data_IF_799874018695
#
_entry.id   IF_799874018695
#
_cell.length_a   1.000
_cell.length_b   1.000
_cell.length_c   1.000
_cell.angle_alpha   90.00
_cell.angle_beta   90.00
_cell.angle_gamma   90.00
#
_symmetry.space_group_name_H-M   'P 1'
#
loop_
_entity.id
_entity.type
_entity.pdbx_description
1 polymer ?
#
# COMPACT_ATOMS: atom_id res chain seq x y z
N UNK A 1 -0.49 -9.23 -5.14
CA UNK A 1 -0.36 -10.17 -3.22
C UNK A 1 -1.25 -9.80 -2.44
N UNK A 2 -1.21 -8.49 -2.65
CA UNK A 2 -2.01 -7.59 -1.71
C UNK A 2 -3.53 -7.69 -1.66
N UNK A 3 -4.45 -8.03 -2.90
CA UNK A 3 -5.87 -8.73 -2.84
C UNK A 3 -6.01 -9.97 -2.69
N UNK A 4 -4.97 -10.73 -2.42
CA UNK A 4 -5.37 -12.52 -1.83
C UNK A 4 -5.52 -12.34 -0.04
N UNK A 5 -4.43 -11.44 0.33
CA UNK A 5 -4.35 -11.16 1.84
C UNK A 5 -6.40 -10.60 2.30
N UNK A 6 -6.20 -9.22 1.40
CA UNK A 6 -7.46 -8.72 1.92
C UNK A 6 -8.37 -9.55 1.90
N UNK A 7 -8.78 -10.46 0.79
CA UNK A 7 -9.84 -11.05 0.87
C UNK A 7 -9.64 -12.82 1.91
N UNK A 8 -8.25 -13.03 2.61
CA UNK A 8 -8.27 -13.96 3.49
C UNK A 8 -8.97 -13.37 4.65
N UNK A 9 -8.65 -12.36 4.82
CA UNK A 9 -8.71 -11.00 6.00
C UNK A 9 -10.33 -11.01 6.32
N UNK A 10 -11.19 -10.35 4.74
CA UNK A 10 -12.58 -10.16 4.75
C UNK A 10 -13.67 -11.51 5.03
N UNK A 11 -13.20 -12.96 4.78
CA UNK A 11 -13.73 -13.94 4.89
C UNK A 11 -14.04 -14.13 6.57
N UNK A 12 -12.58 -13.94 7.01
CA UNK A 12 -12.59 -14.63 8.46
C UNK A 12 -13.02 -13.70 8.69
N UNK A 13 -13.47 -12.62 8.95
CA UNK A 13 -14.27 -11.27 9.63
C UNK A 13 -15.20 -11.87 9.50
N UNK A 14 -16.02 -11.70 8.16
CA UNK A 14 -17.18 -12.19 7.80
C UNK A 14 -17.60 -13.62 8.82
N UNK A 15 -16.91 -14.90 8.71
CA UNK A 15 -17.31 -15.52 9.13
C UNK A 15 -17.15 -15.46 11.14
N UNK A 16 -16.05 -14.70 11.93
CA UNK A 16 -16.51 -14.60 13.06
C UNK A 16 -17.74 -13.54 13.09
N UNK A 17 -18.68 -12.73 12.20
CA UNK A 17 -19.49 -11.94 12.55
C UNK A 17 -20.85 -13.18 12.47
N UNK A 18 -20.83 -13.56 11.45
CA UNK A 18 -21.77 -14.54 11.21
C UNK A 18 -21.87 -15.80 12.42
N UNK A 19 -20.90 -15.99 13.39
CA UNK A 19 -20.57 -17.20 14.30
C UNK A 19 -21.15 -16.16 15.99
N UNK A 20 -20.72 -14.88 15.54
CA UNK A 20 -20.90 -13.79 17.20
C UNK A 20 -22.70 -13.76 16.85
N UNK A 21 -22.69 -13.54 15.69
CA UNK A 21 -24.85 -12.99 15.74
C UNK A 21 -25.55 -14.55 15.84
N UNK A 22 -25.28 -15.78 15.05
CA UNK A 22 -25.80 -17.07 15.37
C UNK A 22 -25.84 -17.51 16.71
N UNK A 23 -24.78 -17.42 17.81
CA UNK A 23 -24.40 -17.33 19.28
C UNK A 23 -25.42 -16.83 20.00
N UNK A 24 -25.31 -15.24 19.46
CA UNK A 24 -26.40 -14.05 19.81
C UNK A 24 -27.75 -14.31 19.75
N UNK A 25 -28.13 -14.85 18.71
CA UNK A 25 -29.72 -15.41 18.61
C UNK A 25 -30.41 -16.59 18.93
N UNK A 26 -29.28 -17.83 18.78
CA UNK A 26 -29.22 -18.77 19.84
C UNK A 26 -29.44 -18.71 20.89
N UNK A 27 -29.08 -17.88 21.84
CA UNK A 27 -29.24 -17.53 23.53
C UNK A 27 -30.16 -16.82 23.70
N UNK A 28 -30.74 -15.77 22.67
CA UNK A 28 -32.04 -15.07 22.49
C UNK A 28 -33.04 -15.76 22.51
N UNK A 29 -33.21 -17.08 21.30
CA UNK A 29 -34.37 -17.92 21.65
C UNK A 29 -34.48 -18.90 22.27
N UNK A 30 -33.02 -19.42 22.86
CA UNK A 30 -33.50 -20.31 24.47
C UNK A 30 -34.08 -19.48 25.81
N UNK A 31 -33.42 -18.24 25.73
CA UNK A 31 -34.36 -17.79 26.87
C UNK A 31 -35.49 -16.72 26.86
N UNK A 32 -36.14 -16.93 25.88
CA UNK A 32 -37.93 -16.68 25.72
C UNK A 32 -38.84 -17.67 24.56
N UNK A 33 -39.96 -17.31 24.98
CA UNK A 33 -40.87 -17.83 23.58
C UNK A 33 -41.35 -16.78 22.50
N UNK A 34 -40.01 -17.15 21.87
CA UNK A 34 -39.82 -15.99 20.32
C UNK A 34 -40.91 -16.84 19.08
N UNK A 35 -41.20 -15.71 18.28
CA UNK A 35 -42.33 -16.34 17.40
C UNK A 35 -40.86 -17.19 16.46
N UNK A 36 -41.76 -18.44 15.17
CA UNK A 36 -40.91 -19.43 15.18
C UNK A 36 -40.11 -18.36 13.57
N UNK A 37 -40.28 -17.20 13.53
CA UNK A 37 -39.37 -16.62 12.33
C UNK A 37 -38.37 -16.30 12.85
N UNK A 38 -37.75 -16.18 14.61
CA UNK A 38 -37.08 -15.38 14.73
C UNK A 38 -35.76 -16.80 14.78
N UNK A 39 -36.37 -17.95 15.03
CA UNK A 39 -35.39 -18.98 14.86
C UNK A 39 -34.48 -19.58 13.63
N UNK A 40 -35.82 -19.25 13.11
CA UNK A 40 -35.61 -19.28 11.17
C UNK A 40 -34.36 -18.54 10.58
N UNK A 41 -34.35 -17.36 10.87
CA UNK A 41 -33.43 -16.23 11.14
C UNK A 41 -31.89 -17.03 11.40
N UNK A 42 -32.11 -17.58 12.78
CA UNK A 42 -30.70 -17.76 13.07
C UNK A 42 -30.22 -18.94 12.09
N UNK A 43 -31.07 -19.84 11.69
CA UNK A 43 -30.53 -20.55 10.80
C UNK A 43 -30.23 -20.46 9.55
N UNK A 44 -30.46 -19.52 9.19
CA UNK A 44 -29.82 -18.74 8.11
C UNK A 44 -28.58 -17.81 8.61
N UNK A 45 -28.21 -17.17 9.56
CA UNK A 45 -26.94 -17.03 10.09
C UNK A 45 -26.20 -18.25 9.57
N UNK A 46 -26.29 -19.30 10.50
CA UNK A 46 -25.29 -20.59 10.55
C UNK A 46 -25.02 -20.97 8.73
N UNK A 47 -25.59 -21.04 8.00
CA UNK A 47 -25.58 -20.95 6.55
C UNK A 47 -24.48 -20.20 5.91
N UNK A 48 -24.51 -19.09 6.45
CA UNK A 48 -23.93 -17.49 6.06
C UNK A 48 -22.37 -18.20 6.53
N UNK A 49 -22.18 -18.64 7.58
CA UNK A 49 -21.03 -18.80 8.51
C UNK A 49 -20.22 -19.53 7.64
N UNK A 50 -21.11 -20.94 7.60
CA UNK A 50 -20.50 -21.90 6.85
C UNK A 50 -20.13 -21.71 5.11
N UNK A 51 -20.79 -21.15 4.98
CA UNK A 51 -20.07 -20.11 3.28
C UNK A 51 -19.11 -19.38 3.51
N UNK A 52 -19.08 -18.16 4.71
CA UNK A 52 -18.00 -17.37 4.49
C UNK A 52 -16.45 -18.48 5.16
N UNK A 53 -16.85 -19.25 5.81
CA UNK A 53 -15.71 -20.33 6.27
C UNK A 53 -14.96 -21.08 4.89
N UNK A 54 -16.11 -21.68 4.00
CA UNK A 54 -15.54 -22.28 3.23
C UNK A 54 -14.80 -21.55 2.26
N UNK A 55 -15.01 -19.65 1.86
CA UNK A 55 -14.39 -19.01 1.07
C UNK A 55 -13.18 -18.58 1.37
N UNK A 56 -12.98 -18.04 3.08
CA UNK A 56 -11.95 -18.00 3.72
C UNK A 56 -10.68 -19.40 3.50
N UNK A 57 -11.28 -20.63 3.89
CA UNK A 57 -10.64 -21.79 3.39
C UNK A 57 -9.80 -21.87 1.96
N UNK A 58 -11.13 -21.47 1.01
CA UNK A 58 -10.55 -21.20 -0.48
C UNK A 58 -9.13 -20.31 -0.80
N UNK A 59 -9.13 -19.24 0.06
CA UNK A 59 -8.46 -17.76 -0.17
C UNK A 59 -6.79 -18.22 0.48
N UNK A 60 -6.70 -18.95 2.10
CA UNK A 60 -5.70 -19.76 2.27
C UNK A 60 -5.27 -20.22 1.13
N UNK A 61 -6.05 -21.66 0.92
CA UNK A 61 -5.10 -22.08 -0.08
C UNK A 61 -4.61 -21.63 -1.58
N UNK A 62 -5.17 -20.49 -1.95
CA UNK A 62 -4.45 -19.92 -2.91
C UNK A 62 -5.87 -20.38 -3.99
N UNK A 63 -6.48 -21.51 -4.00
CA UNK A 63 -7.28 -21.86 -5.23
C UNK A 63 -7.77 -20.27 -5.59
N UNK A 64 -7.89 -20.53 -7.32
CA UNK A 64 -8.52 -19.20 -7.79
C UNK A 64 -10.15 -19.67 -7.40
N UNK A 65 -10.87 -19.45 -7.07
CA UNK A 65 -12.73 -20.11 -6.81
C UNK A 65 -12.97 -18.92 -8.06
N UNK A 66 -13.23 -19.48 -9.17
CA UNK A 66 -14.14 -19.28 -10.48
C UNK A 66 -15.44 -19.42 -9.59
N UNK A 67 -16.31 -19.20 -10.46
CA UNK A 67 -17.78 -18.89 -10.22
C UNK A 67 -18.31 -20.49 -9.64
N UNK A 68 -18.24 -21.38 -10.62
CA UNK A 68 -18.37 -22.97 -10.28
C UNK A 68 -18.09 -22.82 -8.65
N UNK A 69 -17.36 -22.84 -8.27
CA UNK A 69 -16.52 -23.04 -6.85
C UNK A 69 -17.71 -22.19 -5.79
N UNK A 70 -17.59 -21.25 -6.07
CA UNK A 70 -18.60 -20.12 -5.68
C UNK A 70 -19.70 -21.27 -5.71
N UNK A 71 -20.40 -21.04 -6.44
CA UNK A 71 -21.41 -22.17 -6.43
C UNK A 71 -21.90 -22.95 -5.52
N UNK A 72 -20.57 -24.49 -5.92
CA UNK A 72 -20.71 -24.99 -4.90
C UNK A 72 -20.77 -24.98 -3.25
N UNK A 73 -20.03 -23.80 -3.23
CA UNK A 73 -19.94 -23.56 -1.38
C UNK A 73 -21.06 -22.80 -0.87
N UNK A 74 -21.74 -22.37 -1.93
CA UNK A 74 -23.23 -21.53 -1.63
C UNK A 74 -23.94 -22.71 -1.32
N UNK A 75 -24.03 -23.79 -1.96
CA UNK A 75 -24.85 -25.32 -1.76
C UNK A 75 -25.81 -25.13 -0.48
N UNK A 76 -25.18 -24.82 0.54
CA UNK A 76 -25.15 -25.10 2.36
C UNK A 76 -26.30 -24.13 2.58
N UNK A 77 -26.04 -23.01 2.16
CA UNK A 77 -26.72 -21.51 2.58
C UNK A 77 -27.40 -21.39 1.42
N UNK A 78 -28.17 -21.66 0.52
CA UNK A 78 -29.20 -22.00 -0.32
C UNK A 78 -29.89 -22.79 0.14
N UNK A 79 -29.25 -23.88 0.50
CA UNK A 79 -30.49 -25.12 1.04
C UNK A 79 -31.14 -24.82 2.25
N UNK A 80 -30.15 -23.89 3.25
CA UNK A 80 -30.82 -23.69 4.09
C UNK A 80 -31.88 -22.33 4.25
N UNK A 81 -31.81 -21.78 3.35
CA UNK A 81 -32.67 -20.79 3.05
C UNK A 81 -34.16 -21.53 2.73
N UNK A 82 -33.64 -22.20 1.43
CA UNK A 82 -34.78 -22.79 0.91
C UNK A 82 -35.34 -23.76 1.61
N UNK A 83 -35.28 -24.52 2.51
CA UNK A 83 -35.72 -25.11 3.80
C UNK A 83 -36.53 -23.99 4.38
N UNK A 84 -35.71 -23.29 4.71
CA UNK A 84 -36.59 -22.01 5.70
C UNK A 84 -38.05 -21.68 4.89
N UNK A 85 -37.64 -21.38 3.69
CA UNK A 85 -39.11 -20.56 3.05
C UNK A 85 -40.15 -21.74 2.54
N UNK A 86 -39.71 -22.98 2.69
CA UNK A 86 -40.65 -24.23 2.38
C UNK A 86 -41.59 -24.29 3.80
N UNK A 87 -40.98 -23.78 4.78
CA UNK A 87 -41.93 -24.29 6.23
C UNK A 87 -41.25 -25.60 7.07
N UNK A 88 -40.07 -25.56 6.57
CA UNK A 88 -39.50 -26.84 7.18
C UNK A 88 -40.03 -28.12 6.61
N UNK A 89 -40.18 -28.68 5.55
CA UNK A 89 -40.83 -30.57 5.09
C UNK A 89 -40.26 -31.01 5.72
N UNK A 90 -39.11 -31.42 5.75
CA UNK A 90 -38.25 -32.67 6.04
C UNK A 90 -37.80 -32.36 7.19
N UNK A 91 -36.70 -33.53 8.02
CA UNK A 91 -36.16 -33.56 9.37
C UNK A 91 -35.28 -32.67 8.87
N UNK A 92 -34.98 -31.75 9.99
CA UNK A 92 -33.71 -30.75 9.99
C UNK A 92 -32.47 -31.52 9.82
N UNK A 93 -32.67 -32.67 10.44
CA UNK A 93 -31.42 -33.88 10.78
C UNK A 93 -30.69 -33.69 9.29
N UNK A 94 -31.20 -34.29 8.45
CA UNK A 94 -30.57 -34.78 6.75
C UNK A 94 -30.03 -33.22 6.35
N UNK A 95 -30.76 -31.73 6.32
CA UNK A 95 -30.00 -30.59 6.26
C UNK A 95 -28.75 -30.28 6.78
N UNK A 96 -28.86 -30.71 8.20
CA UNK A 96 -27.34 -30.28 9.03
C UNK A 96 -26.22 -31.41 8.80
N UNK A 97 -27.20 -32.81 8.56
CA UNK A 97 -25.73 -33.83 8.05
C UNK A 97 -25.37 -33.40 6.30
N UNK A 98 -26.20 -33.13 5.87
CA UNK A 98 -25.38 -32.73 4.09
C UNK A 98 -24.62 -31.67 4.18
N UNK A 99 -24.88 -30.59 5.45
CA UNK A 99 -24.23 -29.67 5.15
C UNK A 99 -22.61 -29.81 6.03
N UNK A 100 -22.34 -30.77 7.18
CA UNK A 100 -21.33 -31.35 8.07
C UNK A 100 -20.97 -32.00 6.74
N UNK A 101 -21.94 -33.10 6.10
CA UNK A 101 -20.46 -33.70 5.13
C UNK A 101 -19.87 -32.91 4.48
N UNK A 102 -20.68 -31.74 3.71
CA UNK A 102 -20.11 -31.12 2.73
C UNK A 102 -18.55 -29.93 3.22
N UNK A 103 -18.92 -30.01 4.48
CA UNK A 103 -17.59 -29.30 5.82
C UNK A 103 -17.05 -30.11 5.98
N UNK A 104 -16.80 -31.21 5.89
CA UNK A 104 -15.59 -32.45 6.18
C UNK A 104 -14.87 -32.44 4.94
N UNK A 105 -15.90 -33.06 3.50
CA UNK A 105 -15.18 -32.80 2.46
C UNK A 105 -14.10 -31.84 2.19
N UNK A 106 -14.48 -30.52 2.67
CA UNK A 106 -13.94 -29.54 2.59
C UNK A 106 -12.71 -29.10 3.50
N UNK A 107 -12.19 -29.82 4.73
CA UNK A 107 -11.62 -30.13 5.66
C UNK A 107 -10.70 -30.91 5.00
N UNK A 108 -11.30 -31.93 4.37
CA UNK A 108 -10.13 -32.86 4.03
C UNK A 108 -9.39 -32.09 2.44
N UNK A 109 -10.07 -31.72 2.18
CA UNK A 109 -9.29 -30.58 0.96
C UNK A 109 -8.34 -30.29 1.46
N UNK A 110 -8.62 -29.03 2.35
CA UNK A 110 -8.34 -27.84 3.22
C UNK A 110 -6.66 -29.19 3.93
N UNK A 111 -6.97 -29.97 4.23
CA UNK A 111 -5.42 -30.94 5.05
C UNK A 111 -4.71 -31.29 3.86
N UNK A 112 -5.26 -31.89 2.71
CA UNK A 112 -4.46 -32.10 1.78
C UNK A 112 -3.53 -31.24 1.08
N UNK A 113 -4.30 -30.32 1.03
CA UNK A 113 -3.16 -28.85 0.57
C UNK A 113 -2.44 -28.90 1.64
N UNK A 114 -2.52 -28.77 3.24
CA UNK A 114 -1.77 -28.63 4.07
C UNK A 114 -0.48 -29.09 3.92
N UNK A 115 -0.74 -30.38 3.57
CA UNK A 115 0.12 -31.66 3.52
C UNK A 115 1.08 -31.36 2.07
N UNK A 116 0.64 -30.69 1.19
CA UNK A 116 1.07 -30.54 0.09
C UNK A 116 2.19 -29.53 -0.07
N UNK A 117 1.88 -28.06 0.46
CA UNK A 117 2.31 -27.90 1.24
C UNK A 117 3.34 -27.73 2.17
N UNK A 118 3.53 -27.99 3.20
CA UNK A 118 4.37 -29.03 4.08
C UNK A 118 5.27 -29.52 3.44
N UNK A 119 5.09 -30.52 2.58
CA UNK A 119 5.85 -31.67 1.78
C UNK A 119 6.81 -30.73 0.63
N UNK A 120 6.58 -29.87 -0.13
CA UNK A 120 7.08 -29.18 -0.43
C UNK A 120 7.73 -27.98 -0.50
N UNK A 121 8.06 -27.94 0.80
CA UNK A 121 8.68 -26.52 2.08
C UNK A 121 8.25 -24.99 1.96
N UNK A 122 6.95 -25.06 0.85
CA UNK A 122 6.42 -23.27 0.87
C UNK A 122 5.61 -23.05 2.31
N UNK A 123 6.52 -23.09 3.12
CA UNK A 123 6.44 -22.80 4.50
C UNK A 123 5.33 -21.99 5.46
N UNK A 124 4.97 -21.07 4.85
CA UNK A 124 3.71 -20.33 5.90
C UNK A 124 2.32 -20.51 5.43
N UNK A 125 1.94 -21.48 5.00
CA UNK A 125 0.72 -21.77 4.38
C UNK A 125 0.00 -23.18 5.41
N UNK A 126 1.22 -23.86 5.46
CA UNK A 126 0.94 -25.60 6.68
C UNK A 126 0.46 -25.54 7.37
N UNK A 127 0.52 -24.32 8.59
CA UNK A 127 -0.05 -24.06 9.95
C UNK A 127 -1.41 -23.75 9.79
N UNK A 128 -1.69 -22.58 8.67
CA UNK A 128 -2.95 -22.01 8.69
C UNK A 128 -3.90 -22.99 8.13
N UNK A 129 -3.29 -23.65 7.48
CA UNK A 129 -4.01 -24.81 6.61
C UNK A 129 -4.40 -25.79 7.55
N UNK A 130 -3.90 -25.96 8.42
CA UNK A 130 -4.40 -27.58 9.56
C UNK A 130 -5.04 -26.59 10.11
N UNK A 131 -5.05 -24.72 11.01
CA UNK A 131 -5.92 -24.89 11.57
C UNK A 131 -7.39 -24.89 10.80
N UNK A 132 -7.83 -24.15 9.55
CA UNK A 132 -8.88 -24.09 8.98
C UNK A 132 -9.02 -25.63 8.57
N UNK A 133 -8.32 -26.71 8.50
CA UNK A 133 -8.98 -28.41 8.95
C UNK A 133 -9.51 -28.27 10.09
N UNK A 134 -8.40 -28.05 11.47
CA UNK A 134 -9.37 -28.40 12.69
C UNK A 134 -10.34 -27.59 12.87
N UNK A 135 -10.44 -26.51 12.28
CA UNK A 135 -11.75 -25.53 12.70
C UNK A 135 -13.20 -25.97 11.69
N UNK A 136 -12.64 -26.48 10.23
CA UNK A 136 -14.02 -27.04 9.43
C UNK A 136 -14.37 -28.39 10.29
N UNK A 137 -13.48 -29.34 11.21
CA UNK A 137 -13.45 -30.45 11.59
C UNK A 137 -14.47 -30.08 13.13
N UNK A 138 -14.01 -29.39 13.40
CA UNK A 138 -14.97 -28.55 14.86
C UNK A 138 -15.94 -28.33 14.47
N UNK A 139 -17.19 -27.91 13.20
CA UNK A 139 -18.05 -27.32 12.37
C UNK A 139 -18.70 -28.49 12.77
N UNK A 140 -18.18 -29.83 12.01
CA UNK A 140 -18.59 -30.76 12.17
C UNK A 140 -19.60 -31.77 13.39
N UNK A 141 -18.62 -31.46 14.51
CA UNK A 141 -19.06 -32.13 16.02
C UNK A 141 -20.28 -31.34 16.57
N UNK A 142 -20.69 -30.18 15.41
CA UNK A 142 -21.90 -29.47 16.14
C UNK A 142 -23.31 -29.88 16.01
N UNK A 143 -23.75 -31.13 15.29
CA UNK A 143 -24.58 -31.75 14.82
C UNK A 143 -24.50 -32.69 16.51
N UNK A 144 -26.11 -32.89 16.59
CA UNK A 144 -26.33 -33.89 17.63
C UNK A 144 -26.42 -35.21 17.29
N UNK A 145 -25.27 -35.85 17.78
CA UNK A 145 -25.18 -37.31 17.06
C UNK A 145 -24.25 -38.09 17.84
N UNK A 146 -24.88 -39.72 18.15
CA UNK A 146 -23.91 -40.45 18.52
C UNK A 146 -22.46 -40.47 19.10
N UNK A 147 -22.07 -39.25 17.89
CA UNK A 147 -20.65 -39.11 17.32
C UNK A 147 -20.06 -37.93 18.07
N UNK A 148 -20.71 -36.97 18.63
CA UNK A 148 -20.19 -35.83 19.07
C UNK A 148 -19.44 -35.85 20.51
N UNK A 149 -18.14 -36.01 20.13
CA UNK A 149 -17.05 -35.88 21.36
C UNK A 149 -17.11 -34.57 22.40
N UNK A 150 -17.96 -33.73 21.89
CA UNK A 150 -17.86 -32.07 22.19
C UNK A 150 -19.63 -31.64 23.36
N UNK A 151 -20.19 -33.13 23.62
CA UNK A 151 -21.72 -32.94 24.69
C UNK A 151 -21.23 -31.81 25.61
N UNK A 152 -21.86 -30.86 25.76
CA UNK A 152 -22.48 -30.06 26.82
C UNK A 152 -22.09 -30.21 27.83
N UNK A 153 -21.61 -29.75 28.92
CA UNK A 153 -21.26 -30.29 30.19
C UNK A 153 -22.16 -29.32 30.84
N UNK A 154 -22.74 -29.68 31.73
CA UNK A 154 -24.23 -28.85 32.80
C UNK A 154 -23.13 -28.47 34.10
N UNK A 155 -22.74 -26.87 34.07
CA UNK A 155 -22.73 -26.18 35.15
C UNK A 155 -23.42 -25.46 36.19
N UNK A 156 -23.18 -25.52 37.25
CA UNK A 156 -23.62 -24.22 38.19
C UNK A 156 -24.36 -22.99 37.47
N UNK A 157 -23.18 -22.54 36.60
CA UNK A 157 -23.68 -21.35 35.59
C UNK A 157 -24.65 -21.56 34.48
N UNK A 158 -24.65 -22.59 34.06
CA UNK A 158 -25.47 -22.97 32.71
C UNK A 158 -24.51 -24.57 32.17
N UNK A 159 -25.26 -24.83 30.93
CA UNK A 159 -24.77 -25.77 30.12
C UNK A 159 -23.53 -24.84 29.35
N UNK A 160 -21.98 -25.70 29.95
CA UNK A 160 -20.76 -25.12 28.79
C UNK A 160 -21.01 -25.85 27.52
N UNK A 161 -20.98 -25.55 26.34
CA UNK A 161 -20.61 -26.32 25.32
C UNK A 161 -18.91 -25.90 25.02
N UNK A 162 -18.66 -27.83 25.32
CA UNK A 162 -16.84 -27.61 25.16
C UNK A 162 -16.60 -27.18 23.12
N UNK A 163 -17.54 -26.93 22.62
CA UNK A 163 -17.77 -26.72 21.24
C UNK A 163 -17.56 -25.36 21.33
N UNK A 164 -18.38 -24.24 22.08
CA UNK A 164 -18.40 -23.22 21.81
C UNK A 164 -16.96 -22.64 22.45
N UNK A 165 -16.23 -23.04 23.38
CA UNK A 165 -15.21 -23.09 24.08
C UNK A 165 -14.00 -22.89 23.06
N UNK A 166 -13.78 -24.38 22.32
CA UNK A 166 -13.01 -24.79 21.48
C UNK A 166 -12.97 -23.79 20.23
N UNK A 167 -13.91 -23.69 19.69
CA UNK A 167 -14.25 -22.44 18.56
C UNK A 167 -13.79 -20.67 19.38
N UNK A 168 -14.06 -20.52 20.49
CA UNK A 168 -13.54 -19.13 20.74
C UNK A 168 -11.64 -19.55 20.75
N UNK A 169 -11.49 -20.26 21.56
CA UNK A 169 -10.07 -20.45 21.63
C UNK A 169 -9.19 -20.58 19.70
N UNK A 170 -9.91 -21.28 19.49
CA UNK A 170 -8.87 -21.50 18.23
C UNK A 170 -9.49 -20.44 17.05
N UNK A 171 -10.00 -19.32 17.10
CA UNK A 171 -10.44 -17.92 16.39
C UNK A 171 -9.57 -17.06 17.07
N UNK A 172 -9.51 -17.10 18.61
CA UNK A 172 -8.14 -16.14 19.17
C UNK A 172 -7.19 -16.76 18.10
N UNK A 173 -6.35 -17.90 18.56
CA UNK A 173 -5.23 -18.44 18.23
C UNK A 173 -5.12 -18.22 16.65
N UNK A 174 -6.08 -18.30 15.71
CA UNK A 174 -6.29 -17.73 13.98
C UNK A 174 -5.93 -16.05 14.01
N UNK A 175 -6.62 -15.42 14.86
CA UNK A 175 -6.45 -14.03 15.08
C UNK A 175 -5.46 -13.38 15.54
N UNK A 176 -4.59 -14.27 16.29
CA UNK A 176 -3.44 -14.00 16.97
C UNK A 176 -2.42 -14.47 15.76
N UNK A 177 -2.17 -15.23 15.36
CA UNK A 177 -1.61 -15.65 14.05
C UNK A 177 -1.35 -14.46 12.72
N UNK A 178 -2.38 -14.11 12.50
CA UNK A 178 -2.60 -13.25 11.82
C UNK A 178 -2.22 -11.88 11.58
N UNK A 179 -2.10 -11.45 13.15
CA UNK A 179 -1.93 -10.32 13.57
C UNK A 179 -0.13 -10.43 13.64
N UNK A 180 -0.11 -11.22 13.61
CA UNK A 180 1.89 -11.39 14.04
C UNK A 180 2.67 -11.97 12.68
N UNK A 181 1.76 -12.73 11.37
CA UNK A 181 1.83 -12.20 10.58
C UNK A 181 2.04 -10.82 9.73
N UNK A 182 0.63 -9.78 9.73
CA UNK A 182 0.82 -8.47 9.62
C UNK A 182 2.02 -7.72 10.16
N UNK A 183 2.11 -8.24 11.05
CA UNK A 183 3.41 -7.52 12.04
C UNK A 183 4.45 -7.51 11.06
N UNK A 184 5.03 -9.28 10.97
CA UNK A 184 6.11 -9.46 10.32
C UNK A 184 5.60 -8.84 8.61
N UNK A 185 4.95 -8.64 8.27
CA UNK A 185 5.09 -8.20 6.94
C UNK A 185 5.46 -6.88 6.90
N UNK A 186 4.78 -6.11 7.78
CA UNK A 186 4.68 -4.65 7.85
C UNK A 186 6.61 -3.98 7.97
N UNK A 187 6.76 -4.79 9.13
CA UNK A 187 8.48 -4.84 9.47
C UNK A 187 9.32 -5.09 8.34
N UNK A 188 9.01 -5.96 7.54
CA UNK A 188 9.87 -6.42 6.57
C UNK A 188 9.89 -4.94 5.55
N UNK A 189 8.41 -5.18 5.33
CA UNK A 189 8.75 -3.83 4.19
C UNK A 189 8.80 -2.37 4.60
N UNK A 190 9.24 -1.95 6.10
CA UNK A 190 9.66 -0.90 6.44
C UNK A 190 10.99 -0.89 6.41
N UNK A 191 12.06 -1.75 6.88
CA UNK A 191 13.00 -2.36 6.56
C UNK A 191 13.64 -2.26 5.35
N UNK A 192 12.83 -2.58 4.24
CA UNK A 192 13.00 -1.99 2.86
C UNK A 192 13.04 -1.10 2.67
N UNK A 193 12.25 -0.27 3.00
CA UNK A 193 11.85 0.97 2.53
C UNK A 193 13.12 1.91 3.53
N UNK A 194 13.39 1.57 4.69
CA UNK A 194 14.57 2.23 5.33
C UNK A 194 15.66 2.09 4.71
N UNK A 195 16.01 0.81 4.01
CA UNK A 195 17.12 0.32 2.95
C UNK A 195 17.26 1.33 2.22
N UNK A 196 16.27 1.61 1.42
CA UNK A 196 16.11 2.53 0.44
C UNK A 196 16.20 3.65 0.50
N UNK A 197 16.01 4.46 1.57
CA UNK A 197 15.75 5.77 2.05
C UNK A 197 18.05 5.92 2.08
N UNK A 198 18.59 4.81 2.91
CA UNK A 198 20.07 4.79 3.10
C UNK A 198 20.83 5.14 2.43
N UNK A 199 20.27 4.02 0.80
CA UNK A 199 20.98 4.27 -0.39
C UNK A 199 20.33 5.62 -1.07
N UNK A 200 19.63 6.14 -1.15
CA UNK A 200 19.65 7.72 -1.46
C UNK A 200 20.10 8.81 -0.62
N UNK A 201 20.05 8.47 0.53
CA UNK A 201 20.67 9.74 1.75
C UNK A 201 22.44 9.53 1.29
N UNK A 202 22.93 8.08 0.93
CA UNK A 202 24.40 8.40 0.39
C UNK A 202 24.10 8.90 -0.82
N UNK A 203 23.91 9.22 -1.53
CA UNK A 203 23.79 9.51 -2.73
C UNK A 203 23.23 11.40 -3.11
N UNK A 204 23.11 11.43 -1.87
CA UNK A 204 22.66 12.92 -1.96
C UNK A 204 23.77 13.82 -1.56
N UNK A 205 23.95 14.88 -1.98
CA UNK A 205 25.39 16.26 -1.46
C UNK A 205 25.32 16.18 0.10
N UNK A 206 26.33 15.89 0.69
CA UNK A 206 26.56 15.97 1.76
C UNK A 206 27.35 16.82 2.51
N UNK A 207 27.36 17.74 1.48
CA UNK A 207 27.96 19.09 1.80
C UNK A 207 27.68 19.94 1.01
N UNK A 208 26.64 21.29 0.56
CA UNK A 208 26.44 21.96 0.09
C UNK A 208 27.05 23.23 -0.39
N UNK A 209 27.69 23.67 -1.17
CA UNK A 209 28.26 24.96 -1.04
C UNK A 209 27.28 25.86 -0.62
N UNK A 210 28.49 27.15 0.01
CA UNK A 210 27.98 28.17 0.54
C UNK A 210 26.56 29.07 0.44
N UNK A 211 26.35 28.98 -0.81
CA UNK A 211 25.65 29.71 -1.81
C UNK A 211 24.34 29.09 -1.48
N UNK A 212 24.39 27.43 -1.63
CA UNK A 212 23.33 26.69 -1.71
C UNK A 212 22.45 26.34 -0.49
N UNK A 213 21.39 26.72 -0.03
CA UNK A 213 20.61 26.08 0.77
C UNK A 213 19.25 25.17 -0.04
N UNK A 214 19.39 23.73 1.00
CA UNK A 214 17.96 23.18 -0.26
C UNK A 214 17.56 21.80 0.82
N UNK A 215 16.18 21.93 0.96
CA UNK A 215 14.88 21.23 1.43
C UNK A 215 14.72 20.27 0.84
N UNK A 216 14.57 18.97 1.57
CA UNK A 216 13.88 17.72 0.94
C UNK A 216 12.54 17.29 2.35
N UNK A 217 11.52 17.48 1.77
CA UNK A 217 10.36 17.24 2.82
C UNK A 217 9.72 15.92 2.26
N UNK A 218 10.15 14.56 2.46
CA UNK A 218 9.40 13.61 1.45
C UNK A 218 7.56 13.16 2.43
N UNK A 219 6.93 13.34 1.54
CA UNK A 219 5.54 13.22 1.68
C UNK A 219 5.26 11.69 2.34
N UNK A 220 6.30 10.89 2.11
CA UNK A 220 5.69 9.38 2.60
C UNK A 220 7.40 8.94 3.23
N UNK A 221 7.53 7.42 3.43
CA UNK A 221 9.03 7.22 4.50
C UNK A 221 10.18 7.35 2.80
N UNK A 222 9.93 7.16 1.84
CA UNK A 222 10.82 7.33 0.63
C UNK A 222 9.64 8.51 -0.86
N UNK A 223 10.94 9.47 -1.40
CA UNK A 223 10.40 9.50 -2.56
C UNK A 223 10.41 10.10 -3.64
N UNK A 224 9.93 10.50 -4.56
CA UNK A 224 10.20 10.53 -6.22
C UNK A 224 10.99 12.13 -6.29
N UNK A 225 11.35 12.65 -5.21
CA UNK A 225 11.68 13.79 -5.84
C UNK A 225 13.77 14.05 -5.39
N UNK A 226 13.83 14.47 -6.39
CA UNK A 226 15.43 14.49 -5.64
C UNK A 226 16.24 15.65 -6.25
N UNK A 227 17.62 16.00 -5.67
CA UNK A 227 18.44 17.31 -5.91
C UNK A 227 19.66 17.17 -5.99
N UNK A 228 20.55 17.63 -6.86
CA UNK A 228 21.98 17.64 -7.00
C UNK A 228 22.26 19.19 -6.84
N UNK A 229 23.68 19.09 -6.59
CA UNK A 229 24.20 20.77 -6.06
C UNK A 229 25.99 20.07 -6.33
N UNK A 230 26.69 20.34 -7.01
CA UNK A 230 27.81 20.71 -7.01
C UNK A 230 28.60 21.69 -7.45
N UNK A 231 29.75 21.87 -7.17
CA UNK A 231 30.79 23.07 -7.97
C UNK A 231 31.53 22.43 -8.27
N UNK A 232 31.77 22.70 -10.14
CA UNK A 232 33.26 22.11 -10.66
C UNK A 232 33.63 23.79 -11.77
N UNK A 233 34.59 23.78 -11.84
CA UNK A 233 35.53 24.43 -12.33
C UNK A 233 35.36 25.84 -11.86
N UNK A 234 34.53 27.08 -12.26
CA UNK A 234 34.28 28.21 -12.24
C UNK A 234 32.49 28.66 -11.74
N UNK A 235 31.74 27.42 -11.69
CA UNK A 235 30.41 27.15 -11.77
C UNK A 235 29.97 25.99 -10.77
N UNK A 236 28.42 26.14 -10.05
CA UNK A 236 27.68 25.53 -9.79
C UNK A 236 26.59 24.70 -10.58
N UNK A 237 26.82 23.48 -10.88
CA UNK A 237 25.55 22.63 -11.47
C UNK A 237 24.82 22.55 -10.11
N UNK A 238 23.13 22.80 -10.76
CA UNK A 238 22.23 22.33 -9.69
C UNK A 238 21.34 21.84 -10.71
N UNK A 239 20.98 20.57 -10.15
CA UNK A 239 19.73 19.19 -10.92
C UNK A 239 18.47 19.55 -9.76
N UNK A 240 17.37 19.81 -9.81
CA UNK A 240 16.21 19.16 -9.55
C UNK A 240 15.44 18.62 -10.41
N UNK A 241 14.88 17.52 -9.66
CA UNK A 241 13.63 16.77 -10.73
C UNK A 241 12.99 15.99 -9.73
N UNK A 242 11.67 15.20 -10.08
CA UNK A 242 10.55 13.91 -9.77
C UNK A 242 10.77 13.23 -10.55
N UNK A 243 10.75 11.46 -10.05
CA UNK A 243 10.26 10.31 -10.58
C UNK A 243 8.54 10.41 -11.05
N UNK A 244 7.93 10.57 -11.58
CA UNK A 244 6.24 9.99 -12.26
C UNK A 244 6.37 8.59 -11.04
N UNK A 245 5.15 8.64 -9.72
CA UNK A 245 5.38 7.55 -9.05
C UNK A 245 5.54 7.89 -7.67
N UNK A 246 5.47 6.68 -6.69
CA UNK A 246 5.61 6.79 -5.02
C UNK A 246 6.09 5.99 -4.70
N UNK A 247 7.11 5.80 -3.61
CA UNK A 247 7.29 5.11 -2.77
C UNK A 247 8.38 4.00 -3.04
N UNK A 248 8.94 3.14 -2.69
CA UNK A 248 10.06 2.13 -3.14
C UNK A 248 11.04 1.99 -4.72
N UNK A 249 9.74 2.09 -4.86
CA UNK A 249 10.23 1.86 -6.66
C UNK A 249 10.61 3.76 -7.54
N UNK A 250 9.85 4.61 -7.35
CA UNK A 250 10.38 5.84 -7.19
C UNK A 250 11.68 6.01 -6.84
N UNK A 251 11.75 6.24 -5.39
CA UNK A 251 13.37 6.08 -4.98
C UNK A 251 14.40 4.97 -5.20
N UNK A 252 14.12 4.24 -5.89
CA UNK A 252 15.13 3.51 -6.37
C UNK A 252 15.34 4.25 -8.04
N UNK A 253 14.62 4.59 -8.98
CA UNK A 253 14.82 5.51 -9.99
C UNK A 253 15.88 6.61 -9.65
N UNK A 254 15.33 7.78 -8.23
CA UNK A 254 16.19 8.35 -7.78
C UNK A 254 17.61 8.00 -7.65
N UNK A 255 17.75 6.95 -6.84
CA UNK A 255 18.81 6.62 -6.59
C UNK A 255 20.15 6.35 -8.12
N UNK A 256 19.04 5.84 -9.09
CA UNK A 256 19.82 5.60 -10.53
C UNK A 256 20.07 6.99 -11.33
N UNK A 257 19.45 7.93 -11.34
CA UNK A 257 19.56 9.34 -11.58
C UNK A 257 20.63 10.00 -11.10
N UNK A 258 20.63 9.78 -9.50
CA UNK A 258 21.38 10.47 -9.07
C UNK A 258 23.50 9.81 -9.02
N UNK A 259 22.93 8.52 -9.16
CA UNK A 259 24.35 7.59 -9.73
C UNK A 259 24.54 8.06 -10.95
N UNK A 260 23.72 8.29 -12.07
CA UNK A 260 24.31 9.14 -13.08
C UNK A 260 24.43 10.31 -13.24
N UNK A 261 24.30 11.52 -12.18
CA UNK A 261 24.64 12.64 -12.10
C UNK A 261 26.29 12.33 -11.29
N UNK A 262 26.58 11.27 -10.93
CA UNK A 262 27.68 11.43 -10.12
C UNK A 262 29.12 10.90 -10.93
N UNK A 263 28.57 10.68 -12.36
CA UNK A 263 29.19 9.78 -13.74
C UNK A 263 29.30 10.70 -14.66
N UNK A 264 28.73 11.78 -14.53
CA UNK A 264 28.41 12.68 -15.71
C UNK A 264 30.18 13.33 -15.66
N UNK A 265 30.11 13.47 -17.57
CA UNK A 265 31.35 13.95 -18.11
C UNK A 265 30.68 15.64 -18.89
N UNK A 266 30.10 15.69 -18.22
CA UNK A 266 28.83 17.64 -18.77
C UNK A 266 28.71 18.22 -17.48
N UNK A 267 29.06 19.71 -17.71
CA UNK A 267 28.33 20.33 -16.67
C UNK A 267 27.39 21.31 -17.89
N UNK A 268 27.23 21.29 -18.85
CA UNK A 268 26.07 21.74 -19.68
C UNK A 268 24.92 21.07 -19.48
N UNK A 269 23.78 22.07 -19.04
CA UNK A 269 22.68 21.75 -18.23
C UNK A 269 21.73 20.80 -19.69
N UNK A 270 21.98 20.97 -21.04
CA UNK A 270 21.03 20.01 -22.16
C UNK A 270 21.90 19.04 -21.87
N UNK A 271 23.15 18.88 -21.98
CA UNK A 271 23.93 17.43 -21.92
C UNK A 271 23.68 16.60 -20.47
N UNK A 272 23.55 17.18 -19.36
CA UNK A 272 23.67 16.64 -18.60
C UNK A 272 22.04 16.07 -18.32
N UNK A 273 20.96 16.73 -19.08
CA UNK A 273 19.44 15.98 -19.10
C UNK A 273 19.58 15.04 -20.02
N UNK A 274 20.51 15.55 -21.52
CA UNK A 274 20.92 14.08 -21.83
C UNK A 274 20.90 12.94 -21.42
N UNK A 275 22.21 13.01 -20.81
CA UNK A 275 22.59 12.22 -19.99
C UNK A 275 21.89 11.21 -18.98
N UNK A 276 20.68 12.03 -18.36
CA UNK A 276 19.72 11.88 -17.18
C UNK A 276 18.44 10.76 -18.24
N UNK A 277 18.51 11.39 -19.31
CA UNK A 277 17.10 10.98 -20.61
C UNK A 277 17.75 9.37 -20.58
N UNK A 278 18.85 9.31 -21.28
CA UNK A 278 19.18 8.18 -21.39
C UNK A 278 19.49 6.82 -19.76
N UNK A 279 19.40 7.46 -18.83
CA UNK A 279 19.87 6.69 -17.43
C UNK A 279 18.02 6.14 -17.54
N UNK A 280 17.30 7.10 -17.74
CA UNK A 280 15.68 7.20 -17.46
C UNK A 280 14.99 6.27 -18.36
N UNK A 281 15.17 6.32 -19.56
CA UNK A 281 14.97 5.14 -20.22
C UNK A 281 15.49 4.03 -20.35
N UNK A 282 16.59 3.86 -19.97
CA UNK A 282 16.94 2.14 -19.87
C UNK A 282 16.64 1.80 -18.15
N UNK A 283 16.46 2.61 -17.26
CA UNK A 283 16.19 1.75 -16.00
C UNK A 283 14.33 1.76 -15.72
N UNK A 284 13.57 3.05 -16.25
CA UNK A 284 12.05 2.67 -16.73
C UNK A 284 11.29 1.87 -17.69
N UNK A 285 12.05 1.59 -18.99
CA UNK A 285 11.51 0.74 -19.45
C UNK A 285 10.15 0.88 -20.07
N UNK A 286 9.96 2.51 -20.31
CA UNK A 286 8.61 2.98 -20.49
C UNK A 286 7.65 3.22 -19.20
N UNK A 287 7.68 2.94 -18.34
CA UNK A 287 7.08 2.60 -17.00
C UNK A 287 6.69 4.01 -16.06
N UNK A 288 7.00 4.87 -16.70
CA UNK A 288 7.06 6.35 -16.14
C UNK A 288 8.11 7.63 -16.81
N UNK A 289 7.63 8.65 -16.30
CA UNK A 289 8.61 9.54 -16.70
C UNK A 289 9.03 10.33 -15.40
N UNK A 290 10.53 11.33 -15.78
CA UNK A 290 10.90 11.84 -14.90
C UNK A 290 11.09 13.55 -15.42
N UNK A 291 10.55 14.45 -14.66
CA UNK A 291 10.52 16.07 -15.07
C UNK A 291 12.09 16.43 -14.30
N UNK A 292 12.51 16.65 -14.52
CA UNK A 292 13.68 17.78 -14.37
C UNK A 292 14.12 19.16 -14.74
N UNK A 293 14.88 19.57 -14.00
CA UNK A 293 16.00 20.87 -14.20
C UNK A 293 16.98 21.04 -13.78
N UNK A 294 18.08 21.20 -15.01
CA UNK A 294 19.68 21.61 -15.18
C UNK A 294 19.55 23.10 -14.94
N UNK A 295 20.50 23.64 -13.94
CA UNK A 295 21.13 24.90 -14.34
C UNK A 295 22.84 25.08 -14.03
N UNK A 296 23.18 25.51 -15.11
CA UNK A 296 24.57 25.98 -14.82
C UNK A 296 24.77 27.35 -14.31
N UNK A 297 25.43 27.68 -12.44
CA UNK A 297 25.56 28.90 -12.40
C UNK A 297 26.99 29.13 -12.50
N UNK A 298 27.10 30.78 -12.87
CA UNK A 298 28.32 30.95 -13.30
C UNK A 298 28.65 32.52 -12.18
N UNK A 299 29.74 33.50 -12.47
CA UNK A 299 29.32 34.43 -11.31
C UNK A 299 28.38 35.23 -11.89
N UNK A 300 28.46 35.32 -13.60
CA UNK A 300 27.66 36.54 -14.11
C UNK A 300 26.57 36.10 -14.72
N UNK A 301 26.26 35.01 -14.90
CA UNK A 301 25.19 34.30 -16.00
C UNK A 301 24.62 32.67 -15.15
N UNK A 302 23.70 32.81 -15.56
CA UNK A 302 22.65 31.33 -15.59
C UNK A 302 22.44 30.18 -16.83
N UNK A 303 22.50 29.24 -16.99
CA UNK A 303 22.62 28.66 -18.06
C UNK A 303 21.75 27.92 -17.81
N UNK A 304 20.28 27.35 -18.32
CA UNK A 304 19.39 26.32 -17.38
C UNK A 304 18.68 25.64 -18.91
N UNK A 305 18.82 24.25 -18.70
CA UNK A 305 17.53 23.26 -19.76
C UNK A 305 16.67 23.12 -18.64
N UNK A 306 15.29 22.54 -19.19
CA UNK A 306 14.36 22.16 -18.57
C UNK A 306 13.70 20.85 -19.25
N UNK A 307 13.55 19.61 -18.33
CA UNK A 307 12.72 18.71 -19.39
C UNK A 307 11.54 18.41 -18.00
N UNK A 308 10.50 19.66 -18.17
CA UNK A 308 9.05 19.47 -17.88
C UNK A 308 8.74 19.73 -16.09
N UNK A 309 10.19 20.37 -15.39
CA UNK A 309 10.05 20.77 -14.49
C UNK A 309 9.32 22.08 -14.01
N UNK A 310 8.84 21.99 -13.14
CA UNK A 310 8.34 23.45 -12.48
C UNK A 310 9.39 24.57 -12.96
N UNK A 311 9.44 25.88 -13.66
CA UNK A 311 10.28 27.22 -13.97
C UNK A 311 11.01 27.65 -12.77
N UNK A 312 12.42 28.23 -12.91
CA UNK A 312 12.82 28.62 -11.35
C UNK A 312 12.14 30.27 -11.41
N UNK A 313 12.58 30.57 -9.66
CA UNK A 313 12.11 31.79 -9.71
C UNK A 313 13.35 32.48 -9.68
N UNK A 314 13.56 33.68 -10.21
CA UNK A 314 14.82 34.74 -9.92
C UNK A 314 14.16 35.53 -9.42
N UNK A 315 14.62 36.06 -7.69
CA UNK A 315 13.62 36.73 -6.85
C UNK A 315 12.28 35.87 -6.89
N UNK A 316 11.50 37.19 -7.35
CA UNK A 316 9.71 36.70 -6.91
C UNK A 316 9.35 36.67 -8.58
N UNK A 317 10.05 36.49 -9.31
CA UNK A 317 9.68 36.25 -10.77
C UNK A 317 10.39 34.68 -11.47
N UNK A 318 9.27 34.14 -12.03
CA UNK A 318 9.62 33.16 -12.55
C UNK A 318 10.50 33.30 -13.93
N UNK A 319 11.72 32.85 -14.34
CA UNK A 319 12.15 32.76 -15.37
C UNK A 319 11.57 32.33 -16.76
N UNK A 320 11.54 32.86 -17.77
CA UNK A 320 11.00 31.85 -19.26
C UNK A 320 11.70 31.26 -19.35
N UNK A 321 11.72 29.88 -18.60
CA UNK A 321 12.84 28.89 -19.46
C UNK A 321 11.45 27.98 -20.74
N UNK A 322 12.52 27.80 -21.37
CA UNK A 322 11.53 26.94 -22.81
C UNK A 322 11.70 25.28 -22.35
N UNK A 323 10.44 24.81 -22.32
CA UNK A 323 10.26 23.86 -21.72
C UNK A 323 10.65 22.71 -22.57
N UNK A 324 10.91 21.31 -22.14
CA UNK A 324 11.37 20.02 -22.97
C UNK A 324 10.62 19.39 -22.40
N UNK A 325 10.49 18.08 -22.74
CA UNK A 325 9.92 16.65 -22.90
C UNK A 325 10.35 16.26 -21.91
N UNK A 326 9.89 15.45 -20.63
CA UNK A 326 10.24 14.77 -19.63
C UNK A 326 11.11 13.44 -19.45
N UNK A 327 12.04 12.97 -19.05
CA UNK A 327 13.31 12.34 -19.30
C UNK A 327 11.87 10.88 -18.99
N UNK A 328 13.06 9.96 -20.39
CA UNK A 328 12.34 8.41 -20.12
C UNK A 328 11.36 8.63 -20.78
N UNK A 329 10.43 9.22 -21.50
CA UNK A 329 9.55 9.14 -22.81
C UNK A 329 9.96 8.79 -23.68
N UNK A 330 11.18 9.39 -24.33
CA UNK A 330 11.71 9.33 -26.11
C UNK A 330 13.25 9.20 -25.73
N UNK A 331 14.00 8.34 -26.03
CA UNK A 331 15.23 8.10 -26.39
C UNK A 331 16.06 9.02 -26.62
N UNK A 332 16.04 9.80 -27.36
CA UNK A 332 16.64 10.83 -28.37
C UNK A 332 16.42 12.73 -28.37
N UNK A 333 15.88 12.34 -26.75
CA UNK A 333 15.21 13.38 -26.48
C UNK A 333 16.18 14.79 -26.40
N UNK A 334 16.17 15.68 -27.39
CA UNK A 334 17.09 17.14 -27.06
C UNK A 334 16.44 18.12 -25.90
N UNK A 335 17.64 19.05 -25.30
CA UNK A 335 16.94 20.17 -24.68
C UNK A 335 18.00 21.41 -24.83
N UNK A 336 16.73 22.41 -25.22
CA UNK A 336 17.13 23.24 -25.44
C UNK A 336 18.01 24.18 -24.11
N UNK A 337 18.92 25.29 -24.52
CA UNK A 337 19.02 26.00 -23.16
C UNK A 337 19.22 27.43 -23.25
N UNK A 338 18.00 28.16 -22.06
CA UNK A 338 17.93 29.67 -21.52
C UNK A 338 19.27 30.33 -20.97
N UNK A 339 19.86 31.14 -21.28
CA UNK A 339 20.92 31.62 -20.59
C UNK A 339 19.98 33.39 -19.98
N UNK A 340 20.54 33.56 -19.02
CA UNK A 340 20.01 34.82 -17.96
C UNK A 340 21.61 35.11 -17.28
N UNK A 341 21.10 36.55 -17.25
CA UNK A 341 22.26 37.28 -15.80
C UNK A 341 22.21 36.72 -14.54
N UNK A 342 22.77 36.42 -14.03
CA UNK A 342 22.69 35.97 -12.81
C UNK A 342 21.99 36.66 -11.69
N UNK A 343 21.18 36.28 -11.44
CA UNK A 343 19.94 36.88 -10.38
C UNK A 343 20.89 37.07 -8.46
N UNK A 344 20.57 37.58 -7.53
CA UNK A 344 21.09 37.86 -6.54
C UNK A 344 20.36 36.28 -6.04
N UNK A 345 19.29 35.63 -6.04
CA UNK A 345 18.62 34.35 -6.12
C UNK A 345 18.27 33.79 -6.91
N UNK A 346 18.40 32.34 -6.93
CA UNK A 346 17.65 31.86 -8.05
C UNK A 346 17.08 30.71 -7.14
N UNK A 347 15.26 30.29 -6.73
CA UNK A 347 14.54 29.33 -6.23
C UNK A 347 14.32 28.20 -7.57
N UNK A 348 14.44 27.14 -6.69
CA UNK A 348 14.13 26.01 -7.59
C UNK A 348 12.91 25.15 -7.12
N UNK A 349 12.44 24.48 -7.18
CA UNK A 349 11.05 24.01 -6.92
C UNK A 349 10.68 22.30 -6.87
N UNK A 350 10.12 21.51 -6.96
CA UNK A 350 9.57 20.47 -7.43
C UNK A 350 7.58 20.70 -7.28
N UNK A 351 6.66 20.42 -8.20
CA UNK A 351 5.18 20.92 -8.03
C UNK A 351 4.94 20.77 -6.60
N UNK A 352 5.37 20.03 -5.89
CA UNK A 352 4.64 19.05 -4.64
C UNK A 352 4.42 20.57 -3.69
N UNK A 353 5.24 21.86 -4.05
CA UNK A 353 5.09 22.95 -3.37
C UNK A 353 3.81 23.61 -3.87
N UNK A 354 3.95 23.85 -5.31
CA UNK A 354 2.74 24.69 -5.99
C UNK A 354 1.50 23.45 -5.13
N UNK A 355 1.32 22.43 -5.89
CA UNK A 355 0.50 21.32 -5.45
C UNK A 355 -0.17 21.04 -3.72
N UNK A 356 0.73 21.89 -2.64
CA UNK A 356 0.59 21.34 -1.34
C UNK A 356 -1.19 22.00 -1.28
N UNK A 357 -1.82 20.74 -0.65
CA UNK A 357 -3.56 21.04 -0.30
C UNK A 357 -4.14 21.24 0.37
N UNK A 358 -4.80 22.45 1.45
CA UNK A 358 -5.48 22.33 2.49
C UNK A 358 -6.43 21.33 2.92
N UNK A 359 -6.84 21.02 4.06
CA UNK A 359 -7.84 20.57 4.33
C UNK A 359 -9.23 20.50 3.67
N UNK A 360 -9.55 21.80 2.85
CA UNK A 360 -10.46 22.13 2.01
C UNK A 360 -9.88 21.77 0.49
N UNK A 361 -8.76 21.38 0.21
CA UNK A 361 -8.68 21.18 -1.29
C UNK A 361 -8.01 22.21 -1.85
N UNK A 362 -8.42 23.20 -1.34
CA UNK A 362 -6.75 24.40 -1.90
C UNK A 362 -6.14 24.58 -2.17
N UNK A 363 -5.66 24.64 -2.95
CA UNK A 363 -3.64 24.63 -3.29
C UNK A 363 -3.00 25.69 -3.43
N UNK A 364 -1.98 25.73 -2.23
CA UNK A 364 -1.19 26.83 -2.02
C UNK A 364 -1.13 27.60 -3.63
N UNK A 365 -0.55 26.21 -4.78
CA UNK A 365 -0.83 27.44 -6.02
C UNK A 365 0.64 28.45 -6.29
N UNK A 366 0.84 28.81 -7.69
CA UNK A 366 2.09 29.61 -8.29
C UNK A 366 1.97 30.67 -7.46
N UNK A 367 0.92 31.65 -7.53
CA UNK A 367 0.69 33.33 -6.67
C UNK A 367 1.38 32.70 -5.45
N UNK A 368 1.07 32.04 -4.32
CA UNK A 368 1.69 32.09 -3.36
C UNK A 368 2.94 31.79 -2.92
N UNK A 369 3.29 30.55 -4.50
CA UNK A 369 4.79 30.55 -4.39
C UNK A 369 5.57 31.79 -4.50
N UNK A 370 5.07 32.57 -5.53
CA UNK A 370 5.94 33.57 -6.07
C UNK A 370 6.14 34.70 -4.89
N UNK A 371 5.38 34.73 -4.28
CA UNK A 371 5.56 35.86 -3.18
C UNK A 371 6.31 35.60 -2.10
N UNK A 372 6.55 34.04 -2.36
CA UNK A 372 7.40 33.84 -0.93
C UNK A 372 8.74 33.40 -1.47
N UNK A 373 8.76 32.84 -2.54
CA UNK A 373 10.14 32.66 -3.92
C UNK A 373 11.50 32.79 -3.07
N UNK A 374 11.29 34.29 -2.38
CA UNK A 374 12.71 35.16 -2.05
C UNK A 374 12.86 34.91 -0.48
N UNK A 375 12.38 33.99 0.14
CA UNK A 375 12.67 32.95 1.20
C UNK A 375 13.83 32.49 1.25
N UNK A 376 14.24 32.25 2.47
CA UNK A 376 14.57 30.76 2.43
C UNK A 376 14.10 29.42 2.28
N UNK A 377 14.91 28.49 1.32
CA UNK A 377 14.08 27.00 1.48
C UNK A 377 13.85 26.34 2.61
N UNK A 378 14.57 26.77 3.38
CA UNK A 378 13.60 26.18 4.53
C UNK A 378 12.23 26.87 4.84
N UNK A 379 12.01 28.04 4.89
CA UNK A 379 10.80 28.85 4.97
C UNK A 379 9.56 28.43 3.65
N UNK A 380 10.26 28.42 2.69
CA UNK A 380 9.28 28.16 1.77
C UNK A 380 8.60 26.33 1.73
N UNK A 381 9.65 25.42 2.20
CA UNK A 381 8.95 24.31 2.41
C UNK A 381 8.36 24.24 3.35
N UNK A 382 8.49 24.75 4.58
CA UNK A 382 7.93 24.52 5.91
C UNK A 382 6.35 25.02 5.74
N UNK A 383 6.64 26.53 5.04
CA UNK A 383 5.04 27.12 4.39
C UNK A 383 3.82 26.14 3.31
N UNK A 384 4.68 25.54 2.59
CA UNK A 384 3.78 24.58 1.75
C UNK A 384 3.60 22.86 2.70
N UNK A 385 4.43 23.12 3.70
CA UNK A 385 3.99 21.59 4.39
C UNK A 385 3.00 21.91 5.59
N UNK A 386 2.86 23.19 6.19
CA UNK A 386 1.47 23.91 6.85
C UNK A 386 0.61 24.54 6.18
N UNK A 387 0.59 24.10 5.19
CA UNK A 387 -0.90 24.54 4.18
C UNK A 387 -1.45 23.23 3.98
N UNK A 388 -0.69 22.06 3.63
CA UNK A 388 -0.84 20.73 3.31
C UNK A 388 -0.16 20.01 2.19
N UNK A 389 0.60 18.99 2.64
CA UNK A 389 1.72 18.20 2.28
C UNK A 389 0.97 17.11 1.37
N UNK A 390 0.95 17.14 0.19
CA UNK A 390 0.33 15.86 -0.40
C UNK A 390 1.24 14.94 -1.81
N UNK A 391 2.36 15.47 -1.49
CA UNK A 391 3.04 15.51 -2.14
C UNK A 391 4.73 15.65 -1.85
N UNK A 392 5.64 14.91 -1.93
CA UNK A 392 7.12 15.32 -2.10
C UNK A 392 7.26 16.93 -2.65
N UNK A 393 8.01 17.75 -1.36
CA UNK A 393 8.64 18.72 -1.64
C UNK A 393 9.99 18.51 -1.53
N UNK A 394 10.69 20.14 -2.66
CA UNK A 394 11.70 19.93 -2.70
C UNK A 394 11.80 21.67 -3.34
N UNK A 395 12.89 21.85 -2.03
CA UNK A 395 13.31 23.97 -2.60
C UNK A 395 14.66 23.92 -2.33
N UNK A 396 15.19 23.95 -3.57
CA UNK A 396 16.56 24.84 -3.68
C UNK A 396 17.22 26.02 -3.73
N UNK A 397 17.46 26.95 -3.07
CA UNK A 397 17.83 28.08 -3.00
C UNK A 397 19.03 28.36 -3.68
N UNK A 398 19.49 29.23 -3.90
CA UNK A 398 21.05 29.81 -4.98
C UNK A 398 21.20 31.27 -4.55
N UNK A 399 22.11 31.62 -3.78
CA UNK A 399 21.83 32.83 -3.08
C UNK A 399 23.56 33.36 -3.50
N UNK A 400 23.87 34.74 -4.45
CA UNK A 400 25.46 35.26 -4.62
C UNK A 400 25.60 35.77 -3.49
N UNK A 401 26.12 35.20 -2.81
CA UNK A 401 27.36 36.02 -1.78
C UNK A 401 27.90 36.64 -1.99
N UNK A 402 27.73 38.14 -1.26
CA UNK A 402 28.72 39.06 -1.81
C UNK A 402 29.90 38.75 -1.42
N UNK A 403 31.27 39.34 -2.52
CA UNK A 403 32.21 39.53 -2.29
C UNK A 403 32.86 40.76 -1.00
#
# INVERSE_FOLDING_TARGET
MAGKRDAVMLWFAAFLVSEALTNFWVTLTVAGDWPHSVTLFAGNLLGLGAYSLAQWALAETGVPAGWRLHLVTAIPLLAQILYNALGQPFDFLWVVAAISLLQSVLAGIAAWRAWGAWRDRRRPSAGRLALVAAFLFLQTQNVPSPWSLLAPVDTPLGSLSLYSLAVVVVSGIVTALLILDLGAAHQRLSSELDAARAVQQLLMPKSLHREVEAVYLPAAEVGGDFYYAESAGDGLLVVVGDVSGKGLKAAMFVSVLLGALCARRSNRPSATLAELNRAAVAALGGMGFVTALAAWIQPDRVTIANAGNPAPYAGNRELPVLPGLPLGLVSEAEYDESEFARPEQLTFLSDGVAEAANAHGELFGFDRTREISMQSAHAIAEAARAWGQNDDITVVTVRRTGV
#
